data_IF_869193729292
#
_entry.id   IF_869193729292
#
_cell.length_a   1.000
_cell.length_b   1.000
_cell.length_c   1.000
_cell.angle_alpha   90.00
_cell.angle_beta   90.00
_cell.angle_gamma   90.00
#
_symmetry.space_group_name_H-M   'P 1'
#
loop_
_entity.id
_entity.type
_entity.pdbx_description
1 polymer ?
#
# COMPACT_ATOMS: atom_id res chain seq x y z
N UNK A 1 17.15 -20.61 -13.08
CA UNK A 1 16.91 -19.96 -11.74
C UNK A 1 15.48 -18.80 -11.52
N UNK A 2 14.55 -20.21 -11.28
CA UNK A 2 13.24 -19.12 -11.48
C UNK A 2 12.87 -19.09 -9.60
N UNK A 3 13.36 -19.64 -8.91
CA UNK A 3 13.39 -19.61 -7.07
C UNK A 3 13.74 -17.93 -6.95
N UNK A 4 14.87 -17.54 -7.21
CA UNK A 4 15.78 -16.34 -7.07
C UNK A 4 14.60 -15.13 -7.11
N UNK A 5 13.90 -15.18 -8.33
CA UNK A 5 12.94 -14.35 -8.82
C UNK A 5 11.37 -14.34 -8.03
N UNK A 6 11.11 -15.31 -7.81
CA UNK A 6 9.87 -15.44 -7.24
C UNK A 6 10.16 -14.68 -5.61
N UNK A 7 11.38 -15.51 -4.84
CA UNK A 7 12.05 -14.56 -3.39
C UNK A 7 11.61 -13.53 -3.62
N UNK A 8 12.48 -12.62 -4.78
CA UNK A 8 12.26 -11.17 -4.99
C UNK A 8 11.28 -10.37 -4.94
N UNK A 9 10.17 -11.19 -5.69
CA UNK A 9 8.91 -10.54 -5.81
C UNK A 9 7.99 -10.90 -4.76
N UNK A 10 8.00 -11.78 -3.65
CA UNK A 10 7.39 -12.24 -2.75
C UNK A 10 7.87 -10.82 -1.85
N UNK A 11 9.24 -10.74 -1.50
CA UNK A 11 9.74 -9.52 -0.66
C UNK A 11 9.72 -8.38 -1.14
N UNK A 12 9.40 -8.06 -2.46
CA UNK A 12 8.88 -6.60 -2.90
C UNK A 12 7.44 -6.46 -2.96
N UNK A 13 6.47 -7.31 -2.46
CA UNK A 13 5.34 -7.19 -2.00
C UNK A 13 5.29 -7.46 -0.38
N UNK A 14 6.23 -8.14 0.26
CA UNK A 14 6.04 -7.33 1.33
C UNK A 14 6.23 -6.22 2.09
N UNK A 15 7.51 -5.94 1.30
CA UNK A 15 7.59 -4.04 1.21
C UNK A 15 6.43 -3.74 1.21
N UNK A 16 5.67 -3.57 -0.04
CA UNK A 16 4.19 -2.85 -0.47
C UNK A 16 3.49 -3.29 0.42
N UNK A 17 3.25 -4.25 1.28
CA UNK A 17 1.74 -4.45 2.37
C UNK A 17 2.57 -4.11 3.49
N UNK A 18 3.72 -4.03 3.92
CA UNK A 18 3.89 -3.15 5.15
C UNK A 18 3.94 -1.76 5.09
N UNK A 19 4.05 -0.82 4.35
CA UNK A 19 3.91 0.36 3.37
C UNK A 19 2.26 0.35 3.78
N UNK A 20 1.75 0.20 2.91
CA UNK A 20 0.36 0.36 2.91
C UNK A 20 -0.53 0.12 4.56
N UNK A 21 0.03 -0.85 5.27
CA UNK A 21 -0.53 -0.73 6.79
C UNK A 21 0.03 -0.23 7.17
N UNK A 22 1.31 0.08 7.17
CA UNK A 22 1.71 1.53 8.38
C UNK A 22 0.61 2.86 8.23
N UNK A 23 0.04 3.06 6.56
CA UNK A 23 -0.56 4.07 6.15
C UNK A 23 -1.90 4.11 6.53
N UNK A 24 -2.48 2.47 6.48
CA UNK A 24 -4.24 2.30 7.47
C UNK A 24 -3.82 2.63 8.47
N UNK A 25 -2.76 1.93 9.26
CA UNK A 25 -2.79 2.45 11.08
C UNK A 25 -3.00 3.93 11.06
N UNK A 26 -2.57 4.42 10.43
CA UNK A 26 -2.01 5.47 10.80
C UNK A 26 -3.18 7.09 10.35
N UNK A 27 -3.77 6.39 9.25
CA UNK A 27 -4.48 7.57 8.64
C UNK A 27 -5.89 6.85 8.57
N UNK A 28 -6.47 5.84 9.32
CA UNK A 28 -7.44 5.23 9.08
C UNK A 28 -8.84 6.41 9.70
N UNK A 29 -9.55 6.39 8.07
CA UNK A 29 -10.55 7.57 9.19
C UNK A 29 -10.23 8.98 8.05
N UNK A 30 -8.46 9.03 8.16
CA UNK A 30 -8.53 10.58 7.44
C UNK A 30 -9.15 10.87 6.15
N UNK A 31 -9.46 11.86 5.92
CA UNK A 31 -9.74 12.60 4.14
C UNK A 31 -9.22 11.98 3.11
N UNK A 32 -9.61 11.46 2.26
CA UNK A 32 -8.98 10.56 0.76
C UNK A 32 -8.07 11.40 0.38
N UNK A 33 -7.65 12.66 0.41
CA UNK A 33 -6.73 13.76 -0.28
C UNK A 33 -5.39 13.14 0.58
N UNK A 34 -5.53 13.54 2.00
CA UNK A 34 -4.40 13.30 3.23
C UNK A 34 -3.82 11.62 2.79
N UNK A 35 -4.67 10.86 3.00
CA UNK A 35 -4.46 9.26 2.50
C UNK A 35 -3.54 8.94 1.23
N UNK A 36 -3.89 9.53 0.06
CA UNK A 36 -3.28 9.75 -1.16
C UNK A 36 -2.01 10.18 -1.00
N UNK A 37 -2.01 10.93 -0.31
CA UNK A 37 -0.43 11.96 0.11
C UNK A 37 0.33 11.13 0.75
N UNK A 38 -0.20 10.20 1.37
CA UNK A 38 0.92 9.42 2.93
C UNK A 38 1.54 8.66 1.51
N UNK A 39 0.47 7.63 1.16
CA UNK A 39 0.56 6.40 0.37
C UNK A 39 1.71 6.84 -0.61
N UNK A 40 1.50 8.23 -1.70
CA UNK A 40 2.44 8.66 -2.62
C UNK A 40 3.77 9.17 -1.84
N UNK A 41 3.92 8.88 -0.27
CA UNK A 41 5.44 9.75 0.23
C UNK A 41 5.73 8.03 0.86
N UNK A 42 4.88 6.87 1.19
CA UNK A 42 5.66 6.12 2.11
C UNK A 42 5.67 4.58 1.29
N UNK A 43 4.86 4.62 -0.13
CA UNK A 43 5.05 3.32 -0.80
C UNK A 43 6.17 3.46 -1.84
N UNK A 44 6.93 2.24 -1.82
CA UNK A 44 8.33 2.05 -2.31
C UNK A 44 8.00 2.05 -4.04
N UNK A 45 9.21 2.96 -4.66
CA UNK A 45 8.82 3.30 -6.22
C UNK A 45 8.96 1.49 -6.63
N UNK A 46 8.94 0.71 -6.54
CA UNK A 46 9.19 -0.91 -6.67
C UNK A 46 8.82 -1.87 -5.60
N UNK A 47 7.34 -2.80 -5.40
CA UNK A 47 6.50 -2.19 -6.63
C UNK A 47 5.78 -1.36 -6.77
N UNK A 48 5.72 -1.28 -8.10
CA UNK A 48 4.41 0.55 -8.24
C UNK A 48 2.91 -0.45 -8.48
N UNK A 49 2.41 0.18 -7.42
CA UNK A 49 0.54 0.39 -7.14
C UNK A 49 -0.01 1.27 -8.43
N UNK A 50 -0.63 0.12 -9.56
CA UNK A 50 -1.46 1.42 -10.41
C UNK A 50 -1.96 2.30 -9.68
N UNK A 51 -1.98 2.91 -10.85
CA UNK A 51 -2.88 4.41 -9.99
C UNK A 51 -4.28 4.67 -9.87
N UNK A 52 -5.53 3.38 -10.48
CA UNK A 52 -6.26 2.76 -9.72
C UNK A 52 -6.34 2.07 -8.67
N UNK A 53 -5.73 1.43 -8.13
CA UNK A 53 -5.09 0.27 -7.28
C UNK A 53 -4.71 1.52 -5.85
N UNK A 54 -3.93 2.30 -6.01
CA UNK A 54 -3.50 3.28 -5.75
C UNK A 54 -5.05 4.02 -4.56
N UNK A 55 -5.88 4.16 -5.70
CA UNK A 55 -7.15 5.19 -5.41
C UNK A 55 -8.13 4.06 -4.42
N UNK A 56 -7.71 3.00 -5.16
CA UNK A 56 -8.97 2.44 -4.16
C UNK A 56 -8.58 2.34 -2.53
N UNK A 57 -7.05 1.84 -2.68
CA UNK A 57 -6.66 1.71 -1.18
C UNK A 57 -6.85 2.52 -0.32
N UNK A 58 -6.52 3.90 -0.82
CA UNK A 58 -6.71 5.09 -0.21
C UNK A 58 -8.32 5.19 -0.02
N UNK A 59 -9.11 4.77 -0.86
CA UNK A 59 -10.47 4.83 -0.69
C UNK A 59 -10.96 4.04 0.61
N UNK A 60 -10.61 2.82 0.60
CA UNK A 60 -10.93 2.02 1.80
C UNK A 60 -9.83 2.44 2.98
N UNK A 61 -9.10 2.90 2.99
CA UNK A 61 -8.21 3.76 4.61
C UNK A 61 -8.90 5.03 4.88
N UNK A 62 -9.55 5.64 3.90
CA UNK A 62 -10.38 7.11 4.46
C UNK A 62 -11.89 6.46 4.99
N UNK A 63 -12.10 4.91 4.50
CA UNK A 63 -13.81 4.69 5.05
C UNK A 63 -12.92 4.31 6.36
N UNK A 64 -11.71 4.04 6.70
CA UNK A 64 -11.56 3.65 8.43
C UNK A 64 -11.66 1.85 7.98
N UNK A 65 -11.17 1.00 6.70
CA UNK A 65 -11.35 -0.06 6.41
C UNK A 65 -9.70 -0.15 6.21
N UNK A 66 -8.91 -1.44 6.79
CA UNK A 66 -7.40 -1.87 6.03
C UNK A 66 -8.06 -2.62 5.02
N UNK A 67 -7.29 -1.98 3.77
CA UNK A 67 -6.88 -3.14 2.84
C UNK A 67 -5.76 -3.90 3.04
N UNK A 68 -4.87 -4.04 3.77
CA UNK A 68 -4.22 -5.11 4.00
C UNK A 68 -4.53 -5.95 3.96
N UNK A 69 -5.88 -6.71 4.80
CA UNK A 69 -6.50 -8.37 4.94
C UNK A 69 -5.36 -8.63 6.18
N UNK A 70 -4.59 -8.29 7.03
CA UNK A 70 -4.07 -8.85 8.05
C UNK A 70 -5.59 -8.89 9.43
#
# INVERSE_FOLDING_TARGET
MAADRVTREHEANLVLFRAVHNVAQRHAGDPFHLVVSALASELPGTPRLDGAELRRIAEEISVGRDPSGL
#
